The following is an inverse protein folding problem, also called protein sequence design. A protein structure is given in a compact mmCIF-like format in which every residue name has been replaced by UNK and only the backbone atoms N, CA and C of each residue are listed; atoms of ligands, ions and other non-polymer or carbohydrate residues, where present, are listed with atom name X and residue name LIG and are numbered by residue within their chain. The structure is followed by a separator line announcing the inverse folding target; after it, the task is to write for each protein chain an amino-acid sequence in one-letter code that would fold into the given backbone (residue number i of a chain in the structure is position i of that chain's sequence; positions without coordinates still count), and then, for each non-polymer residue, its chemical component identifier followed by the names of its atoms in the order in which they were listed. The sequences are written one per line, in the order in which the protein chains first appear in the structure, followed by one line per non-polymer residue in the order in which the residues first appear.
data_IF_924891553494
#
_entry.id   IF_924891553494
#
_cell.length_a   1.000
_cell.length_b   1.000
_cell.length_c   1.000
_cell.angle_alpha   90.00
_cell.angle_beta   90.00
_cell.angle_gamma   90.00
#
_symmetry.space_group_name_H-M   'P 1'
#
loop_
_entity.id
_entity.type
_entity.pdbx_description
1 polymer ?
#
# COMPACT_ATOMS: atom_id res chain seq x y z
N UNK A 1 1.57 -7.54 5.05
CA UNK A 1 1.95 -8.61 5.67
C UNK A 1 2.81 -9.36 5.60
N UNK A 2 2.54 -10.46 6.42
CA UNK A 2 4.21 -11.19 6.95
C UNK A 2 4.09 -12.44 6.53
N UNK A 3 5.37 -12.84 5.82
CA UNK A 3 5.61 -14.12 5.09
C UNK A 3 6.40 -14.44 6.56
N UNK A 4 5.74 -15.81 6.47
CA UNK A 4 6.22 -16.98 7.85
C UNK A 4 6.85 -18.25 7.31
N UNK A 5 8.12 -18.75 7.50
CA UNK A 5 8.92 -19.87 6.96
C UNK A 5 8.84 -20.46 8.63
N UNK A 6 8.15 -21.54 8.07
CA UNK A 6 7.23 -22.45 9.65
C UNK A 6 7.69 -23.86 9.54
N UNK A 7 8.90 -24.15 8.86
CA UNK A 7 9.35 -25.78 8.70
C UNK A 7 10.45 -26.37 8.09
N UNK A 8 11.53 -25.44 8.92
CA UNK A 8 12.62 -25.72 8.65
C UNK A 8 13.48 -26.60 10.25
N UNK A 9 12.57 -27.77 10.80
CA UNK A 9 13.08 -28.27 12.53
C UNK A 9 13.12 -29.44 12.56
N UNK A 10 12.74 -30.19 11.99
CA UNK A 10 13.23 -31.73 12.22
C UNK A 10 13.67 -32.81 11.77
N UNK A 11 15.04 -32.57 11.45
CA UNK A 11 15.54 -33.39 10.87
C UNK A 11 16.57 -34.31 11.48
N UNK A 12 16.93 -33.73 13.06
CA UNK A 12 18.27 -34.37 13.69
C UNK A 12 17.93 -35.25 14.54
N UNK A 13 16.83 -35.55 15.20
CA UNK A 13 16.71 -37.08 16.19
C UNK A 13 17.26 -37.89 15.65
N UNK A 14 18.49 -38.24 15.44
CA UNK A 14 18.88 -40.14 15.63
C UNK A 14 19.48 -40.17 16.46
N UNK A 15 19.22 -40.53 17.70
CA UNK A 15 19.53 -41.31 18.47
C UNK A 15 19.34 -42.93 18.43
N UNK A 16 20.47 -44.07 18.28
CA UNK A 16 20.23 -45.24 17.70
C UNK A 16 19.69 -46.12 19.76
N UNK A 17 18.59 -47.05 19.17
CA UNK A 17 18.00 -47.61 20.30
C UNK A 17 19.33 -48.79 20.66
N UNK A 18 19.92 -48.45 22.30
CA UNK A 18 20.57 -50.14 22.17
C UNK A 18 21.53 -50.00 22.72
N UNK A 19 22.35 -49.39 23.40
CA UNK A 19 23.26 -49.51 25.10
C UNK A 19 22.96 -49.00 26.00
N UNK A 20 22.69 -49.59 27.25
CA UNK A 20 22.38 -48.72 28.53
C UNK A 20 23.61 -48.16 29.09
N UNK A 21 24.05 -46.80 28.71
CA UNK A 21 25.08 -46.16 28.98
C UNK A 21 24.70 -44.37 28.97
N UNK A 22 23.90 -43.90 29.61
CA UNK A 22 23.93 -42.77 29.94
C UNK A 22 24.02 -41.45 28.81
N UNK A 23 22.54 -40.89 28.39
CA UNK A 23 22.38 -39.41 27.84
C UNK A 23 22.27 -38.58 29.09
N UNK A 24 23.85 -38.30 29.43
CA UNK A 24 24.30 -37.52 30.51
C UNK A 24 25.03 -35.89 29.41
N UNK A 25 24.46 -35.92 28.45
CA UNK A 25 24.78 -35.04 27.95
C UNK A 25 23.58 -33.46 27.88
N UNK A 26 24.06 -32.50 28.27
CA UNK A 26 23.22 -31.19 28.15
C UNK A 26 21.86 -31.66 27.05
N UNK A 27 20.81 -31.51 27.48
CA UNK A 27 19.77 -31.30 26.63
C UNK A 27 20.61 -29.96 25.45
N UNK A 28 20.75 -29.79 24.36
CA UNK A 28 21.46 -28.85 23.85
C UNK A 28 20.57 -28.02 23.98
N UNK A 29 20.97 -27.00 24.66
CA UNK A 29 19.72 -25.63 24.90
C UNK A 29 19.56 -25.28 23.29
N UNK A 30 17.75 -24.82 23.70
CA UNK A 30 17.17 -24.11 22.70
C UNK A 30 17.88 -22.87 21.90
N UNK A 31 19.09 -22.67 21.95
CA UNK A 31 19.97 -21.73 21.03
C UNK A 31 20.63 -21.72 20.15
N UNK A 32 20.14 -22.41 19.14
CA UNK A 32 20.03 -22.00 17.78
C UNK A 32 19.89 -20.61 17.71
N UNK A 33 20.09 -19.82 18.63
CA UNK A 33 20.38 -18.32 17.94
C UNK A 33 20.94 -18.12 16.83
N UNK A 34 20.51 -18.13 15.99
CA UNK A 34 21.00 -17.88 14.35
C UNK A 34 21.72 -16.51 14.87
N UNK A 35 23.42 -16.31 14.47
CA UNK A 35 24.24 -15.89 15.13
C UNK A 35 23.98 -14.86 13.64
N UNK A 36 23.72 -14.93 12.32
CA UNK A 36 23.60 -14.58 11.87
C UNK A 36 22.56 -13.94 11.11
N UNK A 37 21.42 -13.56 12.10
CA UNK A 37 20.11 -13.12 11.59
C UNK A 37 19.76 -11.81 10.83
N UNK A 38 20.91 -10.79 10.64
CA UNK A 38 21.19 -10.23 9.85
C UNK A 38 20.92 -10.00 8.64
N UNK A 39 20.13 -9.24 7.89
CA UNK A 39 20.06 -9.02 6.27
C UNK A 39 20.47 -7.89 6.03
N UNK A 40 20.97 -8.10 3.94
CA UNK A 40 21.23 -6.80 3.56
C UNK A 40 20.60 -6.84 2.45
N UNK A 41 19.62 -5.80 2.19
CA UNK A 41 18.84 -5.46 0.75
C UNK A 41 20.19 -5.08 -0.09
N UNK A 42 21.15 -5.60 -0.97
CA UNK A 42 21.91 -5.31 -1.92
C UNK A 42 21.21 -4.71 -3.18
N UNK A 43 19.93 -5.16 -3.90
CA UNK A 43 19.41 -4.19 -5.05
C UNK A 43 17.81 -4.21 -4.40
N UNK A 44 17.14 -3.11 -4.87
CA UNK A 44 15.42 -3.31 -4.91
C UNK A 44 15.30 -2.66 -5.73
N UNK A 45 14.10 -2.84 -6.66
CA UNK A 45 13.31 -2.14 -7.75
C UNK A 45 11.55 -2.54 -7.59
N UNK A 46 11.61 -1.29 -7.98
CA UNK A 46 9.89 -1.21 -8.29
C UNK A 46 9.76 -1.35 -9.62
N UNK A 47 8.71 -1.76 -10.22
CA UNK A 47 8.60 -1.79 -11.71
C UNK A 47 9.94 -1.77 -13.10
N UNK A 48 11.11 -2.40 -12.25
CA UNK A 48 12.32 -2.56 -12.48
C UNK A 48 12.92 -0.56 -12.41
N UNK A 49 12.74 -0.34 -12.21
CA UNK A 49 13.40 1.19 -11.33
C UNK A 49 13.48 0.71 -9.89
N UNK A 50 15.23 1.62 -9.68
CA UNK A 50 15.74 1.47 -8.66
C UNK A 50 14.94 1.96 -7.39
N UNK A 51 14.46 1.31 -6.53
CA UNK A 51 13.89 1.73 -5.42
C UNK A 51 14.52 1.66 -4.08
N UNK A 52 16.11 1.81 -4.28
CA UNK A 52 16.84 1.47 -2.61
C UNK A 52 16.47 2.78 -1.82
N UNK A 53 16.85 3.85 -2.34
CA UNK A 53 16.28 5.26 -1.61
C UNK A 53 15.29 5.67 -0.80
N UNK A 54 14.31 4.67 -1.34
CA UNK A 54 13.24 3.91 -0.71
C UNK A 54 12.61 3.49 0.34
N UNK A 55 13.87 2.55 0.32
CA UNK A 55 13.90 1.70 1.07
C UNK A 55 14.38 2.21 2.70
N UNK A 56 13.72 1.18 4.19
CA UNK A 56 13.78 1.99 5.43
C UNK A 56 14.36 0.41 5.89
N UNK A 57 15.27 0.43 7.19
CA UNK A 57 15.30 -0.95 7.80
C UNK A 57 14.68 -1.02 8.66
N UNK A 58 13.51 -1.88 9.50
CA UNK A 58 13.11 -1.64 10.54
C UNK A 58 13.50 -2.76 11.52
N UNK A 59 14.01 -3.56 11.17
CA UNK A 59 15.11 -4.32 12.49
C UNK A 59 16.52 -5.46 11.58
N UNK A 60 16.92 -6.61 11.56
CA UNK A 60 17.61 -7.16 11.29
C UNK A 60 17.08 -8.00 10.26
N UNK A 61 15.75 -8.49 9.93
CA UNK A 61 15.22 -9.12 8.55
C UNK A 61 13.83 -8.52 7.90
N UNK A 62 13.49 -7.49 8.24
CA UNK A 62 12.60 -6.38 7.51
C UNK A 62 13.04 -5.52 7.20
N UNK A 63 11.88 -5.22 6.07
CA UNK A 63 12.30 -3.65 5.83
C UNK A 63 10.82 -3.03 5.47
N UNK A 64 10.88 -1.67 4.98
CA UNK A 64 9.84 -0.82 4.38
C UNK A 64 10.01 -0.23 3.63
N UNK A 65 9.88 -0.67 2.24
CA UNK A 65 9.24 0.27 0.94
C UNK A 65 8.80 1.15 1.05
N UNK A 66 9.33 2.54 0.50
CA UNK A 66 7.97 3.50 0.84
C UNK A 66 7.43 3.79 -0.44
N UNK A 67 5.96 2.97 -0.89
CA UNK A 67 5.65 2.98 -2.06
C UNK A 67 4.26 4.00 -2.55
N UNK A 68 4.81 5.38 -2.72
CA UNK A 68 3.61 6.76 -2.99
C UNK A 68 3.73 6.72 -4.36
N UNK A 69 2.82 7.20 -4.44
CA UNK A 69 2.12 7.78 -6.05
C UNK A 69 2.14 7.21 -6.93
N UNK A 70 1.76 5.99 -6.79
CA UNK A 70 1.83 5.10 -8.06
C UNK A 70 0.40 5.02 -8.43
N UNK A 71 0.54 5.02 -9.87
CA UNK A 71 -0.49 4.75 -11.09
C UNK A 71 -1.56 3.60 -10.46
N UNK A 72 -2.84 3.52 -11.04
CA UNK A 72 -3.38 2.03 -11.17
C UNK A 72 -2.96 1.59 -12.30
N UNK A 73 -3.19 -0.01 -11.35
CA UNK A 73 -2.53 -1.28 -12.27
C UNK A 73 -1.57 -2.13 -11.02
N UNK A 74 -0.90 -3.30 -12.04
CA UNK A 74 -0.27 -4.41 -11.54
C UNK A 74 0.96 -3.29 -11.31
N UNK A 75 1.69 -3.43 -10.10
CA UNK A 75 3.08 -3.23 -9.55
C UNK A 75 3.63 -4.25 -9.23
N UNK A 76 4.96 -4.49 -9.92
CA UNK A 76 6.00 -5.26 -9.00
C UNK A 76 7.54 -4.47 -8.29
N UNK A 77 7.84 -5.18 -7.15
CA UNK A 77 8.76 -5.92 -6.78
C UNK A 77 9.82 -6.65 -6.78
N UNK A 78 11.25 -6.57 -7.21
CA UNK A 78 12.20 -7.39 -6.77
C UNK A 78 13.59 -6.69 -6.24
N UNK A 79 13.71 -7.90 -5.32
CA UNK A 79 14.64 -7.76 -4.62
C UNK A 79 16.22 -8.64 -4.92
N UNK A 80 16.99 -8.35 -4.42
CA UNK A 80 17.92 -9.18 -3.98
C UNK A 80 18.75 -9.07 -2.53
N UNK A 81 18.85 -9.91 -1.61
CA UNK A 81 19.80 -9.87 -0.26
C UNK A 81 20.70 -10.63 -0.11
N UNK A 82 21.14 -10.25 0.99
CA UNK A 82 22.74 -11.22 1.37
C UNK A 82 22.65 -10.89 2.65
N UNK A 83 22.57 -12.22 3.59
CA UNK A 83 23.13 -12.22 4.84
C UNK A 83 24.04 -12.03 5.64
N UNK A 84 24.52 -12.08 6.92
CA UNK A 84 25.92 -11.92 7.61
C UNK A 84 26.74 -13.11 7.25
N UNK A 85 26.40 -14.65 6.69
CA UNK A 85 27.18 -15.71 6.54
C UNK A 85 26.95 -15.35 4.75
N UNK A 86 26.65 -14.35 4.30
CA UNK A 86 27.01 -14.67 2.76
C UNK A 86 26.14 -15.51 2.07
N UNK A 87 25.34 -15.94 2.57
CA UNK A 87 23.80 -16.98 2.04
C UNK A 87 22.92 -15.26 0.92
N UNK A 88 22.96 -15.82 -0.39
CA UNK A 88 22.26 -14.99 -1.05
C UNK A 88 20.93 -15.44 -1.24
N UNK A 89 19.96 -13.95 -1.31
CA UNK A 89 18.50 -14.51 -1.71
C UNK A 89 18.07 -13.85 -2.77
N UNK A 90 17.16 -13.76 -3.47
CA UNK A 90 16.42 -13.04 -4.59
C UNK A 90 15.23 -13.26 -4.43
N UNK A 91 14.13 -12.60 -4.80
CA UNK A 91 12.95 -12.43 -4.40
C UNK A 91 11.88 -11.43 -5.13
N UNK A 92 10.71 -12.09 -6.09
CA UNK A 92 9.75 -11.18 -6.40
C UNK A 92 8.51 -11.25 -5.81
N UNK A 93 7.85 -9.46 -5.57
CA UNK A 93 6.46 -10.20 -5.27
C UNK A 93 5.14 -8.42 -6.15
N UNK A 94 4.29 -9.31 -6.70
CA UNK A 94 3.55 -7.99 -7.45
C UNK A 94 2.29 -7.55 -6.36
N UNK A 95 1.67 -6.86 -6.48
CA UNK A 95 0.41 -6.11 -6.39
C UNK A 95 0.04 -5.14 -7.26
N UNK A 96 -1.39 -4.81 -6.80
CA UNK A 96 -1.90 -3.93 -7.74
C UNK A 96 -2.65 -2.91 -6.67
N UNK A 97 -2.49 -1.40 -7.24
CA UNK A 97 -3.06 -0.52 -6.84
C UNK A 97 -4.23 -0.12 -7.74
N UNK A 98 -5.61 -0.43 -6.99
CA UNK A 98 -7.07 -0.39 -7.59
C UNK A 98 -7.70 1.12 -7.49
N UNK A 99 -8.53 1.80 -7.97
CA UNK A 99 -9.01 2.66 -8.40
C UNK A 99 -10.13 2.65 -6.93
N UNK A 100 -10.12 3.63 -6.37
CA UNK A 100 -11.46 4.33 -4.74
C UNK A 100 -12.87 3.57 -5.14
N UNK A 101 -13.62 2.93 -5.24
CA UNK A 101 -14.78 2.84 -5.40
C UNK A 101 -15.82 3.91 -5.50
N UNK A 102 -16.44 4.27 -6.57
CA UNK A 102 -17.23 5.27 -6.40
C UNK A 102 -18.17 5.72 -5.22
N UNK A 103 -18.52 6.73 -4.76
CA UNK A 103 -19.19 7.41 -3.62
C UNK A 103 -20.56 7.71 -3.94
N UNK A 104 -21.12 7.42 -3.38
CA UNK A 104 -22.93 7.88 -3.63
C UNK A 104 -23.13 8.65 -2.89
N UNK A 105 -23.80 9.96 -2.57
CA UNK A 105 -24.06 10.36 -1.86
C UNK A 105 -25.79 11.14 -1.99
N UNK A 106 -26.98 10.70 -1.41
CA UNK A 106 -28.18 10.79 -1.38
C UNK A 106 -28.38 12.36 -1.22
N UNK A 107 -29.03 13.15 -2.13
CA UNK A 107 -29.66 14.48 -1.58
C UNK A 107 -31.13 14.66 -1.85
N UNK A 108 -31.71 15.21 -1.17
CA UNK A 108 -32.65 16.02 -0.74
C UNK A 108 -33.03 17.07 -1.90
N UNK A 109 -34.42 17.29 -2.56
CA UNK A 109 -34.72 18.18 -3.03
C UNK A 109 -34.74 19.51 -2.39
N UNK A 110 -33.99 20.42 -2.65
CA UNK A 110 -33.44 22.00 -2.31
C UNK A 110 -32.28 22.02 -2.14
N UNK A 111 -32.13 23.22 -1.02
CA UNK A 111 -30.40 22.87 -0.68
C UNK A 111 -29.20 21.76 0.48
N UNK A 112 -29.00 21.41 0.22
CA UNK A 112 -27.93 20.34 0.58
C UNK A 112 -26.68 21.25 0.62
N UNK A 113 -26.29 20.72 2.22
CA UNK A 113 -24.73 20.56 2.09
C UNK A 113 -23.66 19.27 2.60
N UNK A 114 -23.14 18.92 1.52
CA UNK A 114 -22.37 17.64 1.48
C UNK A 114 -21.28 18.13 1.60
N UNK A 115 -20.46 17.21 2.21
CA UNK A 115 -18.47 16.75 1.97
C UNK A 115 -17.99 15.66 1.03
N UNK A 116 -17.31 16.56 0.06
CA UNK A 116 -17.22 15.30 -1.00
C UNK A 116 -15.91 14.64 0.08
N UNK A 117 -15.79 13.13 -0.11
CA UNK A 117 -14.83 12.37 0.36
C UNK A 117 -13.72 12.58 -0.17
N UNK A 118 -11.94 13.06 0.25
CA UNK A 118 -10.80 13.16 0.02
C UNK A 118 -11.10 13.66 -1.58
N UNK A 119 -9.58 13.84 -2.26
CA UNK A 119 -9.09 14.38 -3.07
C UNK A 119 -9.81 13.66 -4.39
N UNK A 120 -10.72 14.11 -5.37
CA UNK A 120 -11.38 13.48 -6.83
C UNK A 120 -10.13 12.97 -7.56
N UNK A 121 -9.66 11.79 -8.69
CA UNK A 121 -8.99 11.78 -9.01
C UNK A 121 -9.27 12.76 -10.75
N UNK A 122 -10.34 13.37 -11.09
CA UNK A 122 -10.63 13.68 -11.60
C UNK A 122 -11.80 14.90 -10.96
N UNK A 123 -10.96 16.48 -10.68
CA UNK A 123 -11.67 17.16 -9.77
C UNK A 123 -12.39 18.02 -10.62
N UNK A 124 -12.33 17.70 -12.04
CA UNK A 124 -13.31 18.45 -12.70
C UNK A 124 -15.23 18.90 -12.14
N UNK A 125 -15.60 19.56 -11.87
CA UNK A 125 -17.00 19.95 -11.69
C UNK A 125 -18.02 18.78 -12.39
N UNK A 126 -17.93 18.55 -13.52
CA UNK A 126 -18.60 17.74 -14.32
C UNK A 126 -18.32 15.90 -13.76
N UNK A 127 -17.30 15.86 -13.67
CA UNK A 127 -16.79 14.53 -13.15
C UNK A 127 -17.28 14.44 -11.85
N UNK A 128 -17.29 14.91 -10.65
CA UNK A 128 -17.50 14.99 -9.75
C UNK A 128 -19.31 14.70 -9.39
N UNK A 129 -19.75 16.05 -9.76
CA UNK A 129 -21.16 16.93 -9.40
C UNK A 129 -21.69 16.69 -11.02
N UNK A 130 -21.83 15.81 -12.21
CA UNK A 130 -22.46 15.91 -13.77
C UNK A 130 -24.06 16.86 -13.29
N UNK A 131 -24.14 17.08 -14.31
CA UNK A 131 -25.44 18.24 -15.04
C UNK A 131 -26.22 17.22 -15.01
N UNK A 132 -26.83 16.44 -13.79
CA UNK A 132 -28.51 15.66 -14.11
C UNK A 132 -28.78 15.17 -12.98
N UNK A 133 -29.18 14.45 -12.47
CA UNK A 133 -30.55 14.03 -11.24
C UNK A 133 -30.91 15.45 -11.09
N UNK A 134 -31.23 16.53 -11.24
CA UNK A 134 -32.31 17.87 -10.99
C UNK A 134 -31.16 18.64 -10.05
N UNK A 135 -29.94 18.52 -10.40
CA UNK A 135 -28.66 19.43 -9.56
C UNK A 135 -28.50 20.59 -10.81
N UNK A 136 -29.23 22.29 -10.40
CA UNK A 136 -29.03 23.16 -10.86
C UNK A 136 -28.53 24.29 -10.42
N UNK A 137 -27.43 23.96 -9.28
CA UNK A 137 -26.48 24.84 -8.85
C UNK A 137 -25.48 24.42 -7.81
N UNK A 138 -24.90 24.64 -7.88
CA UNK A 138 -22.91 24.26 -7.06
C UNK A 138 -22.79 25.56 -6.54
N UNK A 139 -22.10 25.60 -5.53
CA UNK A 139 -21.43 26.33 -4.60
C UNK A 139 -20.29 25.93 -3.94
N UNK A 140 -19.26 25.99 -4.19
CA UNK A 140 -18.03 26.16 -2.98
C UNK A 140 -17.06 26.84 -2.53
N UNK A 141 -16.92 26.75 -1.49
CA UNK A 141 -15.72 28.03 -1.16
C UNK A 141 -14.40 27.32 -0.48
N UNK A 142 -13.58 27.69 -1.96
CA UNK A 142 -12.29 27.11 -2.00
C UNK A 142 -11.33 28.44 -2.43
N UNK A 143 -9.92 28.37 -2.14
CA UNK A 143 -8.72 29.42 -2.20
C UNK A 143 -9.68 31.04 -1.57
N UNK A 144 -9.82 31.09 -0.42
CA UNK A 144 -10.96 31.73 0.17
C UNK A 144 -12.30 32.62 -0.87
N UNK A 145 -12.85 32.38 -1.56
CA UNK A 145 -14.10 32.66 -2.55
C UNK A 145 -14.95 31.49 -2.53
N UNK A 146 -15.89 32.17 -2.63
CA UNK A 146 -17.17 31.48 -3.02
C UNK A 146 -17.59 31.16 -4.51
N UNK A 147 -17.14 30.07 -4.95
CA UNK A 147 -17.53 29.82 -6.37
C UNK A 147 -18.53 29.08 -6.40
N UNK A 148 -19.63 29.66 -7.93
CA UNK A 148 -20.63 29.15 -8.50
C UNK A 148 -20.50 28.72 -9.60
N UNK A 149 -21.34 27.37 -9.69
CA UNK A 149 -21.61 26.94 -10.96
C UNK A 149 -23.33 26.65 -11.40
N UNK A 150 -23.97 27.34 -12.76
CA UNK A 150 -25.65 26.77 -12.63
C UNK A 150 -25.02 26.06 -14.06
N UNK A 151 -26.52 25.38 -13.92
CA UNK A 151 -26.42 24.63 -15.47
C UNK A 151 -27.85 25.35 -16.24
N UNK A 152 -26.47 25.69 -17.35
CA UNK A 152 -27.19 26.82 -18.52
C UNK A 152 -28.12 25.97 -19.37
N UNK A 153 -28.70 26.70 -20.24
CA UNK A 153 -29.86 26.19 -21.91
C UNK A 153 -28.99 24.91 -22.23
N UNK A 154 -27.63 24.83 -22.79
CA UNK A 154 -27.20 23.66 -23.21
C UNK A 154 -26.96 22.71 -21.99
N UNK A 155 -27.94 22.45 -21.06
CA UNK A 155 -27.31 21.45 -20.17
C UNK A 155 -26.12 21.26 -19.46
N UNK A 156 -24.87 22.54 -19.72
CA UNK A 156 -23.50 22.22 -19.20
C UNK A 156 -22.93 23.53 -18.03
N UNK A 157 -22.58 22.96 -17.11
CA UNK A 157 -22.09 24.41 -15.70
C UNK A 157 -21.55 25.26 -16.32
N UNK A 158 -21.95 26.62 -15.96
CA UNK A 158 -21.37 27.80 -16.09
C UNK A 158 -21.58 28.53 -15.28
N UNK A 159 -20.06 29.17 -14.70
CA UNK A 159 -19.77 29.88 -14.16
C UNK A 159 -18.32 30.05 -13.42
N UNK A 160 -18.03 30.12 -12.12
CA UNK A 160 -16.75 30.55 -11.68
C UNK A 160 -16.04 29.40 -11.05
N UNK A 161 -16.96 28.07 -10.68
CA UNK A 161 -16.79 26.87 -10.16
C UNK A 161 -16.49 25.88 -11.71
N UNK A 162 -15.09 25.23 -11.48
CA UNK A 162 -15.05 24.63 -13.23
C UNK A 162 -14.17 23.43 -12.05
N UNK A 163 -13.86 22.82 -10.97
CA UNK A 163 -13.37 21.64 -10.32
C UNK A 163 -13.86 22.09 -8.70
N UNK A 164 -14.05 20.69 -8.07
CA UNK A 164 -13.99 20.64 -6.83
C UNK A 164 -12.78 20.29 -5.96
N UNK A 165 -12.48 20.76 -5.22
CA UNK A 165 -11.37 20.69 -3.58
C UNK A 165 -12.58 19.09 -2.87
N UNK A 166 -11.37 18.31 -2.60
CA UNK A 166 -12.25 17.52 -1.00
C UNK A 166 -12.54 18.56 0.07
N UNK A 167 -13.60 18.55 0.72
CA UNK A 167 -13.93 19.38 1.99
C UNK A 167 -13.30 18.18 3.42
#
# INVERSE_FOLDING_TARGET
MAMLFSAEGEEYALCPTGTDGGCGGDNPDAEFSDSHAKVYITEITLNGGDASARLSRVDDAQFALQAGNLAQGRHEVAYKAVDEAGNEAEGEFAFSVVARGAYEIDISPGWNLISVPGTPVDPSLNAVIPPSGGISAVMSYQDSNWLTAAVGEDGSWRGSLTEIEAG
#
